data_IF_656459851954
#
_entry.id   IF_656459851954
#
_cell.length_a   1.000
_cell.length_b   1.000
_cell.length_c   1.000
_cell.angle_alpha   90.00
_cell.angle_beta   90.00
_cell.angle_gamma   90.00
#
_symmetry.space_group_name_H-M   'P 1'
#
loop_
_entity.id
_entity.type
_entity.pdbx_description
1 polymer ?
#
# COMPACT_ATOMS: atom_id res chain seq x y z
N UNK A 1 -12.12 -4.51 5.29
CA UNK A 1 -13.67 -4.80 5.32
C UNK A 1 -14.24 -6.33 5.85
N UNK A 2 -13.37 -6.81 6.58
CA UNK A 2 -14.02 -8.05 7.14
C UNK A 2 -15.14 -9.40 5.76
N UNK A 3 -14.04 -9.35 4.96
CA UNK A 3 -14.75 -9.96 3.97
C UNK A 3 -13.60 -11.41 3.85
N UNK A 4 -14.31 -12.66 4.00
CA UNK A 4 -13.37 -13.63 2.96
C UNK A 4 -12.62 -13.59 1.61
N UNK A 5 -11.86 -14.03 1.11
CA UNK A 5 -11.30 -13.99 -0.39
C UNK A 5 -12.05 -14.56 -1.21
N UNK A 6 -13.09 -15.47 -1.12
CA UNK A 6 -13.84 -15.95 -1.37
C UNK A 6 -15.17 -14.94 -2.12
N UNK A 7 -15.91 -14.09 -0.82
CA UNK A 7 -17.06 -13.46 -0.82
C UNK A 7 -16.29 -11.83 -1.72
N UNK A 8 -14.99 -11.61 -1.35
CA UNK A 8 -14.14 -10.79 -1.88
C UNK A 8 -14.24 -10.57 -3.41
N UNK A 9 -13.92 -11.90 -4.34
CA UNK A 9 -13.61 -12.52 -5.35
C UNK A 9 -15.17 -12.18 -6.00
N UNK A 10 -15.84 -12.96 -5.74
CA UNK A 10 -17.51 -12.79 -6.16
C UNK A 10 -17.94 -11.54 -5.77
N UNK A 11 -18.15 -10.34 -5.25
CA UNK A 11 -18.02 -8.83 -5.01
C UNK A 11 -16.89 -8.27 -6.01
N UNK A 12 -16.06 -8.08 -6.54
CA UNK A 12 -15.35 -7.97 -6.95
C UNK A 12 -15.92 -8.21 -8.99
N UNK A 13 -16.13 -9.47 -9.01
CA UNK A 13 -16.77 -10.37 -10.42
C UNK A 13 -17.97 -9.25 -10.62
N UNK A 14 -18.86 -8.67 -9.53
CA UNK A 14 -19.87 -8.18 -9.99
C UNK A 14 -19.89 -6.35 -10.05
N UNK A 15 -18.55 -6.14 -9.07
CA UNK A 15 -18.85 -4.79 -8.72
C UNK A 15 -17.90 -3.88 -9.34
N UNK A 16 -16.60 -4.72 -9.38
CA UNK A 16 -15.13 -4.14 -10.16
C UNK A 16 -14.78 -4.19 -11.68
N UNK A 17 -15.00 -5.85 -12.20
CA UNK A 17 -15.43 -5.89 -13.34
C UNK A 17 -16.21 -5.38 -14.30
N UNK A 18 -17.12 -4.98 -14.27
CA UNK A 18 -17.91 -4.27 -15.57
C UNK A 18 -17.42 -3.05 -15.79
N UNK A 19 -15.79 -2.38 -15.32
CA UNK A 19 -14.99 -1.60 -15.55
C UNK A 19 -13.92 -2.18 -16.02
N UNK A 20 -13.69 -3.34 -15.99
CA UNK A 20 -12.20 -3.98 -17.04
C UNK A 20 -12.46 -3.20 -18.59
N UNK A 21 -11.17 -3.02 -18.91
CA UNK A 21 -10.88 -2.19 -19.96
C UNK A 21 -11.04 -0.67 -19.86
N UNK A 22 -11.76 -0.28 -19.24
CA UNK A 22 -12.58 1.27 -19.06
C UNK A 22 -11.41 2.08 -17.81
N UNK A 23 -10.96 1.13 -16.98
CA UNK A 23 -10.05 1.35 -16.11
C UNK A 23 -9.50 0.31 -15.48
N UNK A 24 -8.26 1.37 -14.63
CA UNK A 24 -7.54 -0.18 -14.26
C UNK A 24 -7.44 0.11 -13.11
N UNK A 25 -7.55 -1.60 -12.67
CA UNK A 25 -8.37 -2.51 -11.35
C UNK A 25 -7.82 -2.91 -10.33
N UNK A 26 -7.96 -2.33 -9.21
CA UNK A 26 -6.73 -2.53 -8.13
C UNK A 26 -7.42 -3.83 -7.60
N UNK A 27 -6.72 -4.85 -6.60
CA UNK A 27 -7.34 -5.69 -5.85
C UNK A 27 -7.66 -5.17 -4.66
N UNK A 28 -8.24 -5.40 -3.76
CA UNK A 28 -8.68 -4.90 -2.06
C UNK A 28 -7.27 -5.01 -1.49
N UNK A 29 -6.95 -3.54 -0.93
CA UNK A 29 -5.89 -3.33 -0.54
C UNK A 29 -5.66 -4.22 0.89
N UNK A 30 -4.85 -4.97 1.44
CA UNK A 30 -4.75 -5.72 2.38
C UNK A 30 -3.60 -4.99 3.09
N UNK A 31 -3.37 -5.72 4.96
CA UNK A 31 -3.02 -4.84 5.72
C UNK A 31 -1.22 -5.90 5.53
N UNK A 32 -0.55 -5.39 6.73
CA UNK A 32 0.88 -5.85 6.96
C UNK A 32 0.58 -7.16 7.70
N UNK A 33 -0.13 -7.73 8.47
CA UNK A 33 -0.83 -8.55 9.31
C UNK A 33 -0.23 -10.25 8.62
N UNK A 34 -0.09 -11.17 9.81
CA UNK A 34 0.41 -12.00 9.44
C UNK A 34 -0.87 -13.48 9.75
N UNK A 35 -0.71 -14.50 9.38
CA UNK A 35 -1.48 -15.84 9.94
C UNK A 35 -3.04 -15.64 8.86
N UNK A 36 -3.06 -16.14 7.58
CA UNK A 36 -4.17 -15.79 6.60
C UNK A 36 -4.51 -14.52 6.41
N UNK A 37 -3.93 -13.35 7.21
CA UNK A 37 -4.15 -11.76 6.76
C UNK A 37 -3.11 -11.37 6.27
N UNK A 38 -3.32 -10.12 5.58
CA UNK A 38 -2.45 -9.02 4.43
C UNK A 38 -1.89 -10.28 3.06
N UNK A 39 -1.04 -10.51 2.74
CA UNK A 39 -0.08 -10.96 1.88
C UNK A 39 -0.77 -12.74 1.53
N UNK A 40 -1.04 -13.62 2.39
CA UNK A 40 -1.72 -14.35 2.78
C UNK A 40 -3.14 -14.29 1.79
N UNK A 41 -4.11 -13.31 2.58
CA UNK A 41 -5.26 -13.09 2.59
C UNK A 41 -4.96 -12.76 0.83
N UNK A 42 -4.42 -11.70 0.31
CA UNK A 42 -4.30 -11.68 -0.86
C UNK A 42 -4.27 -12.71 -2.04
N UNK A 43 -2.85 -13.34 -1.78
CA UNK A 43 -2.62 -14.89 -2.38
C UNK A 43 -4.10 -15.65 -2.52
N UNK A 44 -4.81 -15.76 -1.49
CA UNK A 44 -6.29 -16.25 -1.63
C UNK A 44 -7.37 -15.51 -2.46
N UNK A 45 -7.24 -14.43 -2.68
CA UNK A 45 -7.78 -13.67 -3.19
C UNK A 45 -7.93 -13.76 -4.75
N UNK A 46 -6.82 -13.41 -5.13
CA UNK A 46 -5.85 -13.77 -6.40
C UNK A 46 -6.31 -15.13 -6.91
N UNK A 47 -6.27 -16.27 -6.06
CA UNK A 47 -6.56 -17.74 -6.36
C UNK A 47 -7.81 -17.51 -6.36
N UNK A 48 -8.71 -17.39 -6.06
CA UNK A 48 -10.36 -17.43 -6.03
C UNK A 48 -10.88 -16.61 -7.05
N UNK A 49 -10.48 -15.15 -7.55
CA UNK A 49 -11.14 -14.47 -8.55
C UNK A 49 -10.02 -15.04 -10.15
N UNK A 50 -10.91 -16.26 -10.15
CA UNK A 50 -11.00 -16.46 -11.29
C UNK A 50 -11.12 -15.93 -12.67
N UNK A 51 -10.65 -15.55 -14.07
CA UNK A 51 -11.09 -14.58 -14.74
C UNK A 51 -11.44 -12.95 -14.96
N UNK A 52 -10.45 -12.79 -13.07
CA UNK A 52 -10.87 -11.16 -12.87
C UNK A 52 -9.78 -10.23 -13.42
N UNK A 53 -9.73 -9.70 -14.26
CA UNK A 53 -8.97 -8.14 -14.42
C UNK A 53 -8.37 -7.76 -13.32
N UNK A 54 -6.98 -7.80 -12.95
CA UNK A 54 -6.49 -6.97 -11.95
C UNK A 54 -5.07 -6.70 -11.99
N UNK A 55 -5.06 -5.36 -12.08
CA UNK A 55 -3.88 -4.35 -12.69
C UNK A 55 -2.50 -4.21 -12.31
N UNK A 56 -3.35 -4.42 -10.91
CA UNK A 56 -2.26 -3.36 -10.16
C UNK A 56 -3.04 -4.54 -8.40
N UNK A 57 -1.89 -4.73 -7.22
CA UNK A 57 -2.35 -5.33 -6.21
C UNK A 57 -1.65 -3.89 -5.11
N UNK A 58 -2.89 -3.53 -3.99
CA UNK A 58 -2.81 -2.51 -3.30
C UNK A 58 -2.47 -3.19 -1.61
N UNK A 59 -1.50 -2.41 -0.79
CA UNK A 59 -1.19 -2.59 0.29
C UNK A 59 -1.00 -1.62 0.95
N UNK A 60 -0.94 -1.82 2.54
CA UNK A 60 -0.92 -1.07 3.65
C UNK A 60 0.22 -1.72 4.53
N UNK A 61 0.68 -0.51 5.21
CA UNK A 61 2.11 -0.75 5.79
C UNK A 61 1.98 -0.10 7.41
N UNK A 62 1.78 -0.18 8.45
CA UNK A 62 1.96 0.45 9.88
C UNK A 62 2.82 -0.71 11.09
N UNK A 63 4.35 0.00 11.06
CA UNK A 63 4.65 -0.68 12.31
C UNK A 63 5.97 0.16 12.69
N UNK A 64 6.55 0.01 13.37
CA UNK A 64 7.87 1.12 14.53
C UNK A 64 8.96 1.14 13.32
N UNK A 65 9.58 2.57 13.38
CA UNK A 65 10.51 2.69 12.08
C UNK A 65 11.84 1.44 11.99
N UNK A 66 12.10 0.76 13.31
CA UNK A 66 13.08 -0.61 13.17
C UNK A 66 12.59 -1.18 11.85
N UNK A 67 11.62 -1.54 11.85
CA UNK A 67 11.13 -1.95 11.00
C UNK A 67 10.85 -1.77 9.79
N UNK A 68 11.81 -0.99 8.78
CA UNK A 68 11.82 -0.16 7.31
C UNK A 68 12.37 -1.67 6.40
N UNK A 69 13.55 -2.08 6.81
CA UNK A 69 13.55 -2.74 6.18
C UNK A 69 12.69 -4.26 5.69
N UNK A 70 11.95 -4.42 6.76
CA UNK A 70 10.64 -5.16 6.43
C UNK A 70 9.30 -4.56 5.66
N UNK A 71 9.56 -3.28 6.10
CA UNK A 71 8.43 -2.79 4.64
C UNK A 71 9.23 -2.77 3.05
N UNK A 72 10.09 -2.82 2.81
CA UNK A 72 10.84 -2.67 1.78
C UNK A 72 10.63 -4.25 1.04
N UNK A 73 10.84 -5.40 2.23
CA UNK A 73 10.67 -6.98 1.92
C UNK A 73 8.98 -7.12 2.03
N UNK A 74 8.13 -6.31 2.68
CA UNK A 74 6.82 -6.57 2.32
C UNK A 74 6.24 -6.02 0.78
N UNK A 75 6.85 -4.50 0.67
CA UNK A 75 6.12 -4.33 -0.92
C UNK A 75 6.61 -4.91 -2.02
N UNK A 76 7.87 -5.34 -2.06
CA UNK A 76 8.76 -6.79 -3.03
C UNK A 76 7.45 -8.05 -2.67
N UNK A 77 7.05 -8.64 -1.72
CA UNK A 77 6.64 -9.73 -1.60
C UNK A 77 4.83 -9.63 -2.27
N UNK A 78 4.39 -8.32 -2.12
CA UNK A 78 3.43 -7.76 -2.52
C UNK A 78 2.88 -8.03 -4.16
N UNK A 79 4.27 -7.58 -4.94
CA UNK A 79 4.47 -8.07 -6.52
C UNK A 79 4.49 -9.37 -6.71
N UNK A 80 5.84 -10.09 -5.86
CA UNK A 80 5.56 -11.86 -5.85
C UNK A 80 4.48 -12.29 -6.27
N UNK A 81 4.19 -12.03 -4.69
CA UNK A 81 2.48 -12.94 -4.48
C UNK A 81 1.29 -12.83 -5.68
N UNK A 82 1.78 -11.03 -6.72
CA UNK A 82 0.74 -10.62 -7.72
C UNK A 82 0.93 -11.65 -9.06
N UNK A 83 2.06 -12.34 -8.95
CA UNK A 83 2.79 -12.88 -10.05
C UNK A 83 3.60 -11.87 -10.91
N UNK A 84 4.51 -10.41 -10.64
CA UNK A 84 4.91 -9.71 -10.74
C UNK A 84 4.01 -8.43 -11.30
N UNK A 85 3.15 -8.46 -10.94
CA UNK A 85 2.10 -6.93 -11.25
C UNK A 85 2.48 -5.89 -10.48
N UNK A 86 2.02 -4.80 -10.57
CA UNK A 86 2.64 -3.46 -10.22
C UNK A 86 1.76 -3.39 -8.82
N UNK A 87 2.45 -2.78 -7.96
CA UNK A 87 2.02 -2.56 -6.40
C UNK A 87 1.81 -0.69 -5.95
N UNK A 88 0.66 -0.79 -5.25
CA UNK A 88 0.05 0.62 -4.85
C UNK A 88 0.18 0.46 -3.51
N UNK A 89 1.20 1.04 -3.01
CA UNK A 89 1.30 1.10 -1.73
C UNK A 89 0.61 2.42 -0.91
N UNK A 90 -1.23 2.08 -0.71
CA UNK A 90 -2.11 2.79 -0.56
C UNK A 90 -1.93 3.78 0.87
N UNK A 91 -1.41 3.21 1.84
CA UNK A 91 -1.40 3.47 3.11
C UNK A 91 -0.18 2.86 3.59
N UNK A 92 0.45 4.01 4.09
CA UNK A 92 2.10 3.57 4.90
C UNK A 92 2.27 4.45 6.12
N UNK A 93 2.63 4.02 7.18
CA UNK A 93 2.82 5.21 8.14
C UNK A 93 3.65 4.53 9.72
N UNK A 94 5.14 5.09 10.04
CA UNK A 94 5.42 4.39 11.19
C UNK A 94 4.53 4.63 12.61
N UNK A 95 4.28 3.83 13.44
CA UNK A 95 3.76 3.94 14.42
C UNK A 95 4.82 4.38 15.83
N UNK A 96 4.33 5.00 16.44
CA UNK A 96 4.82 5.38 17.92
C UNK A 96 6.40 6.26 17.63
N UNK A 97 6.83 6.48 16.27
CA UNK A 97 7.53 7.70 15.94
C UNK A 97 7.50 9.09 16.20
N UNK A 98 8.80 9.87 16.69
CA UNK A 98 8.75 11.04 16.96
C UNK A 98 8.77 11.71 15.15
N UNK A 99 8.33 12.90 14.82
CA UNK A 99 8.51 13.35 13.39
C UNK A 99 9.33 13.79 12.71
N UNK A 100 10.51 13.62 13.53
CA UNK A 100 11.91 13.66 13.14
C UNK A 100 12.54 12.19 12.31
N UNK A 101 11.64 11.05 13.16
CA UNK A 101 11.96 9.42 12.52
C UNK A 101 11.07 9.28 11.84
N UNK A 102 9.86 10.27 11.56
CA UNK A 102 9.22 10.23 10.95
C UNK A 102 9.37 10.36 9.46
N UNK A 103 10.55 11.77 9.63
CA UNK A 103 10.79 12.66 8.02
C UNK A 103 12.13 11.50 7.53
N UNK A 104 12.89 11.07 8.43
CA UNK A 104 14.18 10.19 8.04
C UNK A 104 13.86 9.09 7.12
N UNK A 105 12.26 8.69 8.10
CA UNK A 105 11.86 7.11 7.37
C UNK A 105 11.29 7.38 6.15
N UNK A 106 10.44 8.82 5.64
CA UNK A 106 10.42 9.34 4.61
C UNK A 106 11.22 9.03 3.38
N UNK A 107 12.60 10.20 3.95
CA UNK A 107 13.61 10.11 3.01
C UNK A 107 14.60 8.91 2.86
N UNK A 108 14.23 8.00 3.68
CA UNK A 108 14.72 6.76 2.96
C UNK A 108 13.48 6.01 2.08
N UNK A 109 12.61 5.78 2.19
CA UNK A 109 11.47 4.99 1.74
C UNK A 109 10.66 5.27 0.30
N UNK A 110 11.27 6.87 0.23
CA UNK A 110 10.25 7.40 -1.03
C UNK A 110 11.30 7.17 -2.16
N UNK A 111 12.51 7.85 -1.73
CA UNK A 111 13.21 7.33 -3.09
C UNK A 111 13.84 5.68 -3.44
N UNK A 112 13.15 5.14 -2.52
CA UNK A 112 13.41 3.23 -2.54
C UNK A 112 12.48 2.73 -3.47
N UNK A 113 11.07 3.52 -3.37
CA UNK A 113 9.92 2.96 -3.85
C UNK A 113 10.14 3.85 -5.58
N UNK A 114 10.41 5.19 -5.53
CA UNK A 114 10.81 5.70 -6.97
C UNK A 114 11.35 5.07 -7.65
N UNK A 115 12.29 4.19 -7.26
CA UNK A 115 13.74 3.31 -7.51
C UNK A 115 12.86 1.67 -8.33
N UNK A 116 11.79 1.59 -7.43
CA UNK A 116 11.54 0.43 -7.83
C UNK A 116 10.18 0.54 -9.27
N UNK A 117 10.45 -0.31 -10.28
CA UNK A 117 9.97 -0.62 -11.44
C UNK A 117 8.94 -1.16 -11.37
N UNK A 118 8.16 -1.82 -10.15
CA UNK A 118 7.16 -2.49 -9.78
C UNK A 118 6.29 -1.74 -8.89
N UNK A 119 6.80 -0.48 -8.40
CA UNK A 119 6.05 0.37 -7.27
C UNK A 119 5.33 1.65 -8.71
N UNK A 120 3.89 1.04 -8.48
CA UNK A 120 3.44 2.43 -9.42
C UNK A 120 2.97 3.39 -8.42
N UNK A 121 2.52 3.03 -7.55
CA UNK A 121 2.62 4.77 -6.64
C UNK A 121 2.02 4.25 -5.01
N UNK A 122 2.29 5.44 -4.26
CA UNK A 122 1.99 5.35 -2.95
C UNK A 122 1.66 6.31 -2.19
N UNK A 123 0.92 6.42 -1.32
CA UNK A 123 0.72 7.30 -0.44
C UNK A 123 0.72 7.16 1.45
N UNK A 124 1.56 8.20 1.60
CA UNK A 124 1.51 8.34 3.41
C UNK A 124 0.23 8.59 3.46
N UNK A 125 -0.12 7.72 4.86
CA UNK A 125 -1.05 8.25 5.96
C UNK A 125 -1.18 8.70 6.68
N UNK A 126 -1.46 10.37 6.99
CA UNK A 126 -2.50 10.36 6.09
C UNK A 126 -2.42 12.02 6.09
N UNK A 127 -2.95 12.70 4.74
CA UNK A 127 -3.25 14.31 4.84
C UNK A 127 -4.39 14.66 5.76
N UNK A 128 -4.51 14.64 7.08
CA UNK A 128 -5.34 15.59 8.17
C UNK A 128 -4.53 16.25 9.03
N UNK A 129 -5.17 16.88 10.32
CA UNK A 129 -4.57 17.62 11.06
C UNK A 129 -3.85 16.73 11.94
N UNK A 130 -2.50 17.16 12.46
CA UNK A 130 -1.69 16.81 13.49
C UNK A 130 -1.23 15.09 12.50
N UNK A 131 -0.82 14.56 11.34
CA UNK A 131 -0.45 14.02 10.59
C UNK A 131 0.91 15.11 9.42
N UNK A 132 0.34 14.88 8.06
CA UNK A 132 0.72 15.43 7.32
C UNK A 132 0.31 17.17 7.53
N UNK A 133 -0.97 17.58 7.83
CA UNK A 133 -1.01 18.61 8.09
C UNK A 133 -0.90 19.10 9.93
N UNK A 134 -0.40 20.30 9.86
CA UNK A 134 -0.64 21.37 11.15
C UNK A 134 -1.33 22.52 10.49
N UNK A 135 -2.61 22.64 11.20
CA UNK A 135 -3.63 23.55 10.60
C UNK A 135 -3.90 23.62 9.31
N UNK A 136 -3.58 24.65 8.63
CA UNK A 136 -3.03 24.78 7.04
C UNK A 136 -2.20 24.67 6.10
N UNK A 137 -1.34 24.18 7.08
CA UNK A 137 0.11 24.25 6.50
C UNK A 137 0.44 22.94 6.65
N UNK A 138 1.29 22.32 5.42
CA UNK A 138 2.66 21.29 5.83
C UNK A 138 2.79 20.84 7.32
N UNK A 139 2.80 20.09 8.59
CA UNK A 139 3.97 19.36 9.41
C UNK A 139 5.33 19.25 8.78
N UNK A 140 5.72 19.62 10.14
CA UNK A 140 7.40 19.33 9.74
C UNK A 140 7.54 17.73 8.67
N UNK A 141 7.04 16.96 9.03
CA UNK A 141 7.21 15.53 8.38
C UNK A 141 6.33 15.91 6.77
N UNK A 142 5.37 16.44 6.90
CA UNK A 142 4.65 16.40 5.91
C UNK A 142 5.06 17.39 4.41
N UNK A 143 5.92 18.32 4.87
CA UNK A 143 6.71 19.27 4.36
C UNK A 143 7.96 18.33 3.44
N UNK A 144 8.28 17.20 4.30
CA UNK A 144 9.19 16.48 3.96
C UNK A 144 8.33 15.21 2.95
N UNK A 145 7.57 14.74 3.29
CA UNK A 145 6.22 13.96 2.04
C UNK A 145 6.15 14.77 0.87
N UNK A 146 6.08 16.19 0.97
CA UNK A 146 5.42 17.21 -0.36
C UNK A 146 7.35 17.20 -1.27
N UNK A 147 7.97 17.24 -1.04
CA UNK A 147 9.00 18.07 -1.46
C UNK A 147 10.20 16.97 -1.53
N UNK A 148 10.93 16.10 -0.57
CA UNK A 148 11.19 15.43 -1.15
C UNK A 148 11.82 14.45 -2.08
N UNK A 149 12.91 14.76 -3.03
CA UNK A 149 12.91 14.01 -4.79
C UNK A 149 13.61 13.90 -4.13
N UNK A 150 14.56 11.97 -4.67
CA UNK A 150 16.07 12.17 -4.82
C UNK A 150 16.54 12.36 -6.46
#
# INVERSE_FOLDING_TARGET
ANMSPEDAASAYKTWMMPFAGKAKLGAPAVTNGANGMGLDWLAAFLEACDGCQIDFVAIHWYADVSLTDYFKSHVQNATDVAGGKPVWVTEFAPTGASDAQIATFLEDVMPWMDSQSFVESYSYFMASDGALISGTEPSTFGQTYATYTS
#
